data_IF_454258840171
#
_entry.id   IF_454258840171
#
_cell.length_a   1.000
_cell.length_b   1.000
_cell.length_c   1.000
_cell.angle_alpha   90.00
_cell.angle_beta   90.00
_cell.angle_gamma   90.00
#
_symmetry.space_group_name_H-M   'P 1'
#
loop_
_entity.id
_entity.type
_entity.pdbx_description
1 polymer ?
#
# COMPACT_ATOMS: atom_id res chain seq x y z
N UNK A 1 28.87 -42.30 74.09
CA UNK A 1 27.83 -42.19 74.72
C UNK A 1 26.73 -41.62 73.59
N UNK A 2 25.77 -42.20 73.46
CA UNK A 2 24.78 -42.91 74.14
C UNK A 2 23.92 -42.06 74.85
N UNK A 3 22.56 -41.60 74.31
CA UNK A 3 21.55 -42.73 73.70
C UNK A 3 20.88 -41.53 73.06
N UNK A 4 20.27 -42.07 71.75
CA UNK A 4 18.46 -42.13 70.94
C UNK A 4 17.17 -41.85 71.87
N UNK A 5 16.12 -40.78 71.19
CA UNK A 5 15.15 -40.70 71.98
C UNK A 5 14.02 -40.49 70.49
N UNK A 6 13.55 -41.91 70.60
CA UNK A 6 12.17 -42.71 70.13
C UNK A 6 12.34 -42.04 68.31
N UNK A 7 11.99 -43.03 67.64
CA UNK A 7 11.09 -44.04 66.56
C UNK A 7 9.85 -43.03 66.04
N UNK A 8 10.44 -42.90 65.08
CA UNK A 8 9.09 -43.60 63.94
C UNK A 8 7.71 -42.99 63.49
N UNK A 9 6.93 -43.43 62.76
CA UNK A 9 7.37 -44.45 61.45
C UNK A 9 6.55 -44.22 60.30
N UNK A 10 7.37 -44.39 58.98
CA UNK A 10 6.57 -44.92 57.86
C UNK A 10 5.73 -43.79 56.93
N UNK A 11 5.80 -43.69 55.65
CA UNK A 11 5.40 -44.01 54.20
C UNK A 11 5.57 -42.49 53.63
N UNK A 12 5.44 -42.25 52.12
CA UNK A 12 5.58 -41.32 51.29
C UNK A 12 6.06 -40.81 50.25
N UNK A 13 6.21 -41.58 49.24
CA UNK A 13 6.84 -41.65 47.71
C UNK A 13 6.79 -40.10 46.91
N UNK A 14 7.63 -39.92 46.37
CA UNK A 14 7.79 -38.94 44.96
C UNK A 14 6.78 -37.63 44.89
N UNK A 15 7.55 -36.88 44.69
CA UNK A 15 7.28 -36.21 43.34
C UNK A 15 8.46 -34.73 42.76
N UNK A 16 8.64 -35.05 41.34
CA UNK A 16 9.75 -34.29 40.59
C UNK A 16 9.52 -32.59 41.24
N UNK A 17 10.23 -31.62 41.05
CA UNK A 17 10.46 -30.43 40.71
C UNK A 17 11.04 -30.12 40.02
N UNK A 18 11.41 -30.56 38.53
CA UNK A 18 11.58 -29.76 37.51
C UNK A 18 10.83 -28.59 37.37
N UNK A 19 12.09 -27.12 37.54
CA UNK A 19 11.82 -25.57 36.98
C UNK A 19 11.17 -25.80 35.66
N UNK A 20 10.16 -25.73 35.62
CA UNK A 20 9.19 -25.65 33.99
C UNK A 20 9.63 -23.74 33.64
N UNK A 21 10.38 -24.21 32.72
CA UNK A 21 10.55 -22.93 31.67
C UNK A 21 9.86 -22.42 30.84
N UNK A 22 9.13 -21.88 30.47
CA UNK A 22 8.65 -21.32 29.26
C UNK A 22 9.98 -20.75 28.25
N UNK A 23 10.33 -21.05 26.98
CA UNK A 23 11.58 -20.30 26.01
C UNK A 23 12.65 -19.95 26.55
N UNK A 24 12.54 -20.71 27.93
CA UNK A 24 14.37 -20.68 28.51
C UNK A 24 14.91 -19.00 28.94
N UNK A 25 14.09 -18.39 29.30
CA UNK A 25 14.05 -17.33 29.93
C UNK A 25 14.89 -17.07 31.53
N UNK A 26 15.89 -17.16 31.75
CA UNK A 26 15.68 -16.71 33.12
C UNK A 26 15.03 -16.13 33.94
N UNK A 27 14.94 -16.24 34.90
CA UNK A 27 13.78 -15.61 36.13
C UNK A 27 14.51 -14.95 36.90
N UNK A 28 14.93 -13.19 36.32
CA UNK A 28 15.36 -12.39 37.06
C UNK A 28 15.15 -11.80 38.14
N UNK A 29 15.01 -12.72 39.07
CA UNK A 29 14.41 -12.10 41.21
C UNK A 29 14.58 -10.92 41.32
N UNK A 30 14.23 -9.80 40.75
CA UNK A 30 14.40 -8.67 41.35
C UNK A 30 13.92 -8.61 43.11
N UNK A 31 15.09 -7.83 43.82
CA UNK A 31 14.46 -7.63 45.54
C UNK A 31 13.52 -7.09 45.53
N UNK A 32 12.74 -7.73 46.72
CA UNK A 32 11.41 -7.20 46.63
C UNK A 32 11.79 -6.27 48.22
N UNK A 33 11.87 -4.91 47.63
CA UNK A 33 11.31 -3.78 49.10
C UNK A 33 9.90 -4.38 49.17
N UNK A 34 9.78 -3.92 50.42
CA UNK A 34 8.36 -3.99 51.49
C UNK A 34 6.96 -2.91 51.16
N UNK A 35 5.63 -3.53 50.84
CA UNK A 35 4.72 -3.08 49.73
C UNK A 35 3.50 -1.82 50.95
N UNK A 36 3.70 -1.23 49.71
CA UNK A 36 1.94 -0.11 49.94
C UNK A 36 2.04 0.41 48.20
N UNK A 37 0.78 0.49 47.96
CA UNK A 37 -0.30 0.65 46.60
C UNK A 37 0.45 -0.43 46.05
N UNK A 38 -0.51 -1.11 44.89
CA UNK A 38 -0.89 -1.89 44.32
C UNK A 38 0.61 -2.07 43.01
N UNK A 39 1.19 -2.98 42.91
CA UNK A 39 1.87 -3.24 41.96
C UNK A 39 0.83 -3.52 40.58
N UNK A 40 0.32 -3.00 40.66
CA UNK A 40 0.00 -3.47 39.06
C UNK A 40 0.95 -3.76 38.09
N UNK A 41 0.93 -4.47 37.52
CA UNK A 41 2.10 -5.29 36.57
C UNK A 41 1.92 -3.81 35.41
N UNK A 42 2.81 -2.71 34.98
CA UNK A 42 2.81 -1.86 33.93
C UNK A 42 2.30 -1.95 32.73
N UNK A 43 0.85 -2.51 32.53
CA UNK A 43 0.36 -2.81 31.12
C UNK A 43 0.32 -2.13 30.13
N UNK A 44 1.10 -1.95 29.18
CA UNK A 44 1.29 -1.05 28.03
C UNK A 44 -0.05 -0.35 28.05
N UNK A 45 -0.32 1.07 27.66
CA UNK A 45 -1.74 1.28 27.64
C UNK A 45 -1.93 1.28 26.44
N UNK A 46 -3.05 0.27 26.04
CA UNK A 46 -3.36 0.87 24.87
C UNK A 46 -3.63 2.01 24.22
N UNK A 47 -3.16 2.15 22.51
CA UNK A 47 -3.45 3.43 21.98
C UNK A 47 -4.97 3.93 21.69
N UNK A 48 -4.55 5.34 22.22
CA UNK A 48 -5.69 5.85 21.97
C UNK A 48 -6.81 6.19 20.88
N UNK A 49 -5.82 6.19 19.72
CA UNK A 49 -5.77 6.08 18.63
C UNK A 49 -5.31 5.21 17.57
N UNK A 50 -6.19 4.41 16.60
CA UNK A 50 -5.77 3.59 15.68
C UNK A 50 -5.48 3.81 14.52
N UNK A 51 -4.93 3.75 13.35
CA UNK A 51 -4.56 4.41 11.62
C UNK A 51 -5.51 3.13 11.19
N UNK A 52 -6.72 4.31 10.61
CA UNK A 52 -7.21 3.32 9.60
C UNK A 52 -6.75 3.12 7.79
N UNK A 53 -6.62 2.29 7.48
CA UNK A 53 -5.36 1.95 5.82
C UNK A 53 -6.35 1.79 5.03
N UNK A 54 -5.96 2.47 3.73
CA UNK A 54 -6.40 2.24 2.99
C UNK A 54 -5.70 1.00 1.70
N UNK A 55 -5.77 -0.07 1.30
CA UNK A 55 -4.44 -0.52 0.65
C UNK A 55 -5.45 -1.02 -1.29
N UNK A 56 -4.81 -1.33 -1.83
CA UNK A 56 -5.16 -2.14 -3.01
C UNK A 56 -4.92 -3.89 -3.23
N UNK A 57 -5.63 -4.36 -3.50
CA UNK A 57 -5.61 -5.70 -3.30
C UNK A 57 -5.32 -6.09 -4.66
N UNK A 58 -4.83 -5.69 -5.65
CA UNK A 58 -4.66 -6.44 -7.12
C UNK A 58 -3.25 -5.75 -7.40
N UNK A 59 -3.04 -5.52 -9.14
CA UNK A 59 -1.84 -4.35 -9.53
C UNK A 59 -2.16 -3.33 -9.49
N UNK A 60 -3.50 -2.39 -8.89
CA UNK A 60 -3.33 -0.93 -8.73
C UNK A 60 -4.69 -0.91 -9.65
N UNK A 61 -4.71 1.00 -9.58
CA UNK A 61 -6.01 1.33 -10.45
C UNK A 61 -7.36 1.22 -10.11
N UNK A 62 -6.94 0.43 -8.67
CA UNK A 62 -8.63 -0.02 -7.83
C UNK A 62 -9.78 0.47 -7.58
N UNK A 63 -9.46 2.03 -8.15
CA UNK A 63 -9.92 3.21 -7.50
C UNK A 63 -10.01 3.56 -6.15
N UNK A 64 -9.38 3.23 -5.41
CA UNK A 64 -8.94 3.74 -4.17
C UNK A 64 -9.03 4.96 -3.63
N UNK A 65 -8.79 5.85 -4.65
CA UNK A 65 -8.79 7.45 -4.07
C UNK A 65 -10.56 7.65 -4.06
N UNK A 66 -11.68 6.79 -4.52
CA UNK A 66 -12.94 7.18 -4.20
C UNK A 66 -13.27 6.42 -2.75
N UNK A 67 -12.47 5.50 -1.92
CA UNK A 67 -12.82 4.90 -0.67
C UNK A 67 -11.45 5.93 -0.11
N UNK A 68 -10.48 6.60 -0.25
CA UNK A 68 -9.62 7.48 0.74
C UNK A 68 -10.74 8.69 0.35
N UNK A 69 -11.10 9.10 -0.35
CA UNK A 69 -12.27 11.01 -0.73
C UNK A 69 -13.25 10.57 0.78
N UNK A 70 -13.69 9.12 0.51
CA UNK A 70 -15.03 8.99 1.39
C UNK A 70 -14.71 8.82 2.50
N UNK A 71 -13.29 8.41 3.01
CA UNK A 71 -13.30 8.31 4.56
C UNK A 71 -12.24 10.13 5.24
N UNK A 72 -11.83 10.48 3.55
CA UNK A 72 -11.05 11.66 4.25
C UNK A 72 -12.07 12.77 4.69
N UNK A 73 -13.03 12.92 4.43
CA UNK A 73 -14.30 13.74 4.69
C UNK A 73 -14.26 14.10 6.06
N UNK A 74 -13.88 12.52 6.73
CA UNK A 74 -14.24 12.59 8.82
C UNK A 74 -13.21 12.55 9.49
N UNK A 75 -11.33 12.58 8.42
CA UNK A 75 -10.47 12.62 8.82
C UNK A 75 -9.73 14.09 9.72
N UNK A 76 -9.07 13.29 10.70
CA UNK A 76 -7.86 14.68 11.35
C UNK A 76 -7.08 14.63 10.39
N UNK A 77 -6.39 13.54 10.11
CA UNK A 77 -4.91 13.36 9.74
C UNK A 77 -5.14 12.57 8.54
N UNK A 78 -4.64 12.85 7.23
CA UNK A 78 -4.56 11.88 6.06
C UNK A 78 -2.88 11.81 5.79
N UNK A 79 -2.09 10.22 5.84
CA UNK A 79 -0.83 9.99 5.80
C UNK A 79 -0.85 9.79 4.16
N UNK A 80 0.55 9.70 3.59
CA UNK A 80 1.36 8.91 2.58
C UNK A 80 2.18 8.45 3.36
N UNK A 81 2.39 6.78 3.29
CA UNK A 81 3.47 6.17 4.36
C UNK A 81 4.43 5.80 3.09
N UNK A 82 4.31 5.17 1.68
CA UNK A 82 5.14 4.86 0.92
C UNK A 82 5.12 5.42 -0.56
N UNK A 83 5.98 4.64 -1.58
CA UNK A 83 6.27 5.41 -3.07
C UNK A 83 6.48 6.51 -3.21
N UNK A 84 6.22 7.46 -4.26
CA UNK A 84 6.30 8.63 -4.66
C UNK A 84 5.63 9.26 -5.36
N UNK A 85 5.64 9.92 -6.23
CA UNK A 85 5.10 11.04 -7.38
C UNK A 85 4.47 9.55 -8.45
N UNK A 86 5.00 8.20 -8.48
CA UNK A 86 4.72 7.41 -9.21
C UNK A 86 3.06 6.56 -8.98
N UNK A 87 3.15 6.74 -8.18
CA UNK A 87 1.15 6.71 -7.93
C UNK A 87 0.22 7.61 -8.24
N UNK A 88 -0.80 7.37 -8.19
CA UNK A 88 -1.58 8.64 -9.04
C UNK A 88 -3.09 7.77 -8.68
N UNK A 89 -3.80 9.16 -8.21
CA UNK A 89 -5.14 8.92 -7.90
C UNK A 89 -6.39 10.21 -8.51
N UNK A 90 -7.61 9.96 -9.10
CA UNK A 90 -8.42 11.36 -9.68
C UNK A 90 -9.42 10.82 -8.39
N UNK A 91 -9.34 12.23 -7.97
CA UNK A 91 -10.83 12.47 -7.04
C UNK A 91 -11.50 13.87 -7.62
N UNK A 92 -12.98 13.00 -7.64
CA UNK A 92 -14.17 14.19 -8.10
C UNK A 92 -15.32 14.66 -6.84
N UNK A 93 -15.31 16.47 -6.85
CA UNK A 93 -15.49 16.81 -5.81
C UNK A 93 -16.16 17.87 -6.73
N UNK A 94 -17.12 18.45 -6.27
CA UNK A 94 -18.57 19.09 -7.07
C UNK A 94 -18.40 19.08 -8.58
N UNK A 95 -17.84 17.56 -9.26
CA UNK A 95 -18.10 18.17 -10.54
C UNK A 95 -16.34 18.45 -11.22
N UNK A 96 -15.35 18.79 -10.52
CA UNK A 96 -14.09 19.27 -10.85
C UNK A 96 -13.30 17.83 -10.54
N UNK A 97 -12.52 17.41 -11.61
CA UNK A 97 -11.77 16.43 -11.20
C UNK A 97 -10.19 17.27 -10.87
N UNK A 98 -9.55 16.59 -9.42
CA UNK A 98 -8.16 16.49 -9.10
C UNK A 98 -7.44 15.33 -8.89
N UNK A 99 -6.05 15.76 -9.78
CA UNK A 99 -5.35 14.42 -9.34
C UNK A 99 -3.96 14.91 -8.38
N UNK A 100 -3.95 13.67 -7.65
CA UNK A 100 -2.47 13.78 -6.93
C UNK A 100 -1.73 12.53 -6.78
N UNK A 101 -0.37 12.90 -6.96
CA UNK A 101 0.52 12.11 -6.89
C UNK A 101 1.47 11.79 -5.42
N UNK A 102 1.98 12.91 -4.84
CA UNK A 102 2.44 12.50 -3.79
C UNK A 102 1.74 13.18 -2.57
N UNK A 103 0.99 14.21 -2.99
CA UNK A 103 -0.47 14.74 -1.43
C UNK A 103 -0.94 13.92 -1.55
N UNK A 104 -1.36 13.70 -0.16
CA UNK A 104 -2.70 13.04 0.29
C UNK A 104 -3.40 13.41 -0.21
N UNK A 105 -4.77 12.76 -0.77
CA UNK A 105 -5.97 12.99 -1.36
C UNK A 105 -6.68 14.39 -0.34
N UNK A 106 -7.08 13.52 0.87
CA UNK A 106 -7.28 14.40 1.91
C UNK A 106 -7.47 15.36 2.03
N UNK A 107 -6.22 16.32 1.04
CA UNK A 107 -5.96 17.95 1.11
C UNK A 107 -6.96 18.77 0.88
N UNK A 108 -8.25 18.05 -0.16
CA UNK A 108 -9.43 18.68 -0.05
C UNK A 108 -10.06 18.91 1.29
N UNK A 109 -9.99 17.90 1.90
CA UNK A 109 -10.79 18.84 3.73
C UNK A 109 -9.61 19.70 4.30
N UNK A 110 -10.15 20.83 4.11
CA UNK A 110 -9.32 21.75 5.03
C UNK A 110 -9.55 22.20 6.62
N UNK A 111 -9.89 20.46 7.40
CA UNK A 111 -10.07 20.48 8.38
C UNK A 111 -8.86 19.35 8.95
N UNK A 112 -8.36 18.41 7.66
CA UNK A 112 -7.15 17.47 7.88
C UNK A 112 -6.03 18.04 8.00
N UNK A 113 -5.21 17.33 8.11
CA UNK A 113 -3.91 17.52 8.49
C UNK A 113 -3.54 16.75 7.23
N UNK A 114 -2.46 16.64 6.29
CA UNK A 114 -2.07 16.02 5.19
C UNK A 114 -0.84 16.04 5.93
N UNK A 115 0.15 14.61 5.71
CA UNK A 115 1.16 14.04 6.20
C UNK A 115 1.84 13.62 5.37
N UNK A 116 3.10 13.51 5.31
CA UNK A 116 4.24 12.72 4.23
C UNK A 116 4.95 12.05 5.11
N UNK A 117 4.76 10.51 5.54
CA UNK A 117 5.70 10.06 5.86
C UNK A 117 7.12 9.14 5.26
N UNK A 118 8.03 9.40 6.57
CA UNK A 118 9.80 9.04 6.51
C UNK A 118 9.62 7.49 5.12
N UNK A 119 8.76 7.08 4.78
CA UNK A 119 8.77 5.98 3.74
C UNK A 119 8.90 6.30 2.11
N UNK A 120 7.90 7.56 2.04
CA UNK A 120 8.26 8.12 0.70
C UNK A 120 9.49 8.79 0.05
N UNK A 121 9.46 8.27 -0.96
CA UNK A 121 10.44 9.40 -2.29
C UNK A 121 9.70 10.57 -2.74
N UNK A 122 10.31 11.81 -1.84
CA UNK A 122 9.37 13.10 -2.06
C UNK A 122 10.32 13.75 -3.37
N UNK A 123 9.67 14.24 -4.48
CA UNK A 123 10.57 14.56 -5.85
C UNK A 123 9.67 15.86 -5.33
N UNK A 124 10.95 16.94 -4.42
CA UNK A 124 10.23 18.53 -4.49
C UNK A 124 9.81 19.48 -5.22
N UNK A 125 10.25 19.36 -7.11
CA UNK A 125 9.27 20.36 -7.65
C UNK A 125 7.65 19.47 -8.66
N UNK A 126 8.04 18.02 -8.27
CA UNK A 126 6.64 17.48 -8.13
C UNK A 126 5.86 17.73 -6.92
N UNK A 127 5.98 17.54 -5.61
CA UNK A 127 5.03 18.32 -4.68
C UNK A 127 4.93 19.44 -5.31
N UNK A 128 5.72 20.40 -5.13
CA UNK A 128 5.29 22.40 -5.33
C UNK A 128 4.63 22.17 -6.79
N UNK A 129 5.13 21.52 -8.13
CA UNK A 129 4.38 21.73 -9.13
C UNK A 129 3.10 20.90 -9.13
N UNK A 130 2.70 20.03 -7.88
CA UNK A 130 1.19 19.19 -7.76
C UNK A 130 0.81 20.34 -7.12
N UNK A 131 0.92 20.86 -5.74
CA UNK A 131 0.10 21.61 -5.35
C UNK A 131 -0.03 22.69 -5.65
N UNK A 132 0.63 23.33 -6.34
CA UNK A 132 0.86 24.62 -7.12
C UNK A 132 -0.26 24.28 -8.55
N UNK A 133 -0.59 22.89 -9.13
CA UNK A 133 -1.58 22.36 -10.25
C UNK A 133 -2.78 22.48 -9.58
N UNK A 134 -2.92 21.57 -8.39
CA UNK A 134 -4.00 21.87 -8.07
C UNK A 134 -4.79 22.94 -7.65
N UNK A 135 -4.18 24.38 -7.32
CA UNK A 135 -4.07 25.64 -7.16
C UNK A 135 -4.28 26.38 -8.75
N UNK A 136 -3.53 26.30 -9.68
CA UNK A 136 -2.94 26.58 -11.10
C UNK A 136 -1.99 25.65 -11.21
N UNK A 137 -2.36 25.62 -12.59
CA UNK A 137 -1.19 24.15 -13.40
C UNK A 137 0.06 24.01 -13.87
N UNK A 138 0.66 23.22 -12.81
CA UNK A 138 2.43 22.46 -13.57
C UNK A 138 3.40 23.48 -12.42
N UNK A 139 4.96 22.58 -12.70
CA UNK A 139 5.19 20.94 -13.18
C UNK A 139 6.67 20.93 -12.74
N UNK A 140 7.33 20.01 -13.27
CA UNK A 140 8.24 19.04 -12.15
C UNK A 140 10.21 18.04 -12.97
N UNK A 141 10.59 18.60 -11.90
CA UNK A 141 12.25 17.95 -12.19
C UNK A 141 12.94 16.90 -12.83
N UNK A 142 14.51 16.72 -12.58
CA UNK A 142 14.78 15.71 -13.37
C UNK A 142 15.75 14.06 -13.25
N UNK A 143 16.96 14.58 -12.79
CA UNK A 143 17.72 13.42 -12.99
C UNK A 143 17.64 12.17 -12.29
N UNK A 144 17.20 12.11 -11.13
CA UNK A 144 16.66 10.48 -10.37
C UNK A 144 15.66 10.23 -11.82
N UNK A 145 14.88 10.71 -12.39
CA UNK A 145 14.14 10.25 -13.03
C UNK A 145 14.60 9.76 -14.73
N UNK A 146 16.16 10.54 -15.02
CA UNK A 146 16.95 10.38 -16.32
C UNK A 146 17.42 8.82 -15.98
N UNK A 147 17.83 8.69 -14.46
CA UNK A 147 18.48 7.50 -14.14
C UNK A 147 17.33 6.24 -14.70
N UNK A 148 16.24 6.28 -14.23
CA UNK A 148 15.28 5.44 -14.02
C UNK A 148 14.62 5.02 -15.62
N UNK A 149 15.25 6.40 -16.71
CA UNK A 149 14.42 6.36 -18.29
C UNK A 149 15.45 5.59 -18.75
N UNK A 150 17.23 5.64 -18.61
CA UNK A 150 18.47 4.82 -18.95
C UNK A 150 18.26 3.53 -18.74
N UNK A 151 17.99 3.30 -17.49
CA UNK A 151 17.90 1.84 -16.92
C UNK A 151 17.04 0.89 -17.76
N UNK A 152 15.43 1.67 -18.30
CA UNK A 152 14.73 0.99 -18.81
C UNK A 152 14.95 0.73 -19.97
N UNK A 153 16.19 1.59 -20.64
CA UNK A 153 16.72 1.26 -22.35
C UNK A 153 17.41 0.84 -22.15
N UNK A 154 18.48 0.28 -21.05
CA UNK A 154 19.51 -0.48 -21.33
C UNK A 154 19.29 -1.98 -21.26
N UNK A 155 18.08 -2.25 -20.15
CA UNK A 155 17.38 -3.49 -20.10
C UNK A 155 16.62 -3.92 -21.87
N UNK A 156 15.70 -3.26 -22.07
CA UNK A 156 15.41 -3.21 -23.28
C UNK A 156 16.32 -3.41 -24.17
N UNK A 157 17.88 -3.05 -24.22
CA UNK A 157 18.81 -3.42 -25.45
C UNK A 157 19.66 -4.24 -25.20
N UNK A 158 19.60 -5.05 -23.74
CA UNK A 158 20.19 -6.64 -23.47
C UNK A 158 19.67 -7.20 -23.13
N UNK A 159 18.32 -7.14 -22.89
CA UNK A 159 17.76 -8.17 -22.01
C UNK A 159 16.20 -8.68 -23.10
N UNK A 160 16.21 -7.45 -23.84
CA UNK A 160 14.62 -7.95 -25.12
C UNK A 160 13.41 -7.02 -24.17
N UNK A 161 13.88 -7.15 -22.76
CA UNK A 161 12.52 -6.96 -22.06
C UNK A 161 12.89 -5.42 -21.23
N UNK A 162 11.22 -5.18 -21.13
CA UNK A 162 11.30 -3.84 -20.01
C UNK A 162 10.73 -3.78 -18.90
N UNK A 163 10.87 -3.05 -17.75
CA UNK A 163 9.69 -3.42 -16.44
C UNK A 163 8.84 -2.73 -16.81
N UNK A 164 8.72 -1.73 -17.45
CA UNK A 164 7.89 -0.52 -18.40
C UNK A 164 7.48 0.68 -17.00
N UNK A 165 8.47 1.31 -16.24
CA UNK A 165 8.46 1.90 -15.43
C UNK A 165 7.85 2.99 -15.61
N UNK A 166 7.63 4.11 -14.52
CA UNK A 166 7.16 5.43 -14.50
C UNK A 166 7.84 6.46 -15.17
N UNK A 167 9.19 5.98 -15.28
CA UNK A 167 9.81 7.20 -15.63
C UNK A 167 10.12 8.19 -14.59
N UNK A 168 10.04 8.28 -13.26
CA UNK A 168 9.76 8.77 -12.03
C UNK A 168 10.85 8.88 -11.12
N UNK A 169 12.25 8.04 -11.44
CA UNK A 169 13.35 8.36 -10.09
C UNK A 169 13.22 7.52 -8.87
N UNK A 170 12.17 6.77 -8.86
CA UNK A 170 11.33 5.78 -7.55
C UNK A 170 12.69 4.58 -7.49
N UNK A 171 12.69 3.80 -8.17
CA UNK A 171 13.43 2.70 -8.41
C UNK A 171 14.93 3.25 -7.93
N UNK A 172 15.81 4.22 -8.71
CA UNK A 172 16.96 5.09 -8.38
C UNK A 172 17.29 5.19 -6.73
N UNK A 173 15.72 5.94 -6.50
CA UNK A 173 15.92 6.82 -5.00
C UNK A 173 15.46 5.50 -4.04
N UNK A 174 14.91 4.54 -4.29
CA UNK A 174 15.18 3.17 -3.03
C UNK A 174 16.51 2.71 -2.97
N UNK A 175 17.24 2.59 -4.63
CA UNK A 175 18.52 1.69 -4.37
C UNK A 175 19.33 2.90 -3.79
N UNK A 176 19.67 4.22 -3.85
CA UNK A 176 19.90 5.27 -3.19
C UNK A 176 19.94 4.62 -1.68
N UNK A 177 18.66 4.63 -1.18
CA UNK A 177 18.50 4.34 0.14
C UNK A 177 19.27 3.43 0.69
N UNK A 178 18.85 2.50 -0.30
CA UNK A 178 19.35 0.85 0.55
C UNK A 178 20.91 0.98 0.36
N UNK A 179 21.30 1.64 -0.84
CA UNK A 179 22.86 1.49 -0.65
C UNK A 179 23.35 2.48 0.23
N UNK A 180 22.54 3.43 0.97
CA UNK A 180 22.51 4.71 1.96
C UNK A 180 23.06 5.85 1.44
N UNK A 181 23.53 5.93 0.08
CA UNK A 181 24.30 7.50 0.04
C UNK A 181 22.78 8.45 -0.32
N UNK A 182 21.54 7.90 -0.34
CA UNK A 182 20.32 9.12 -0.86
C UNK A 182 20.49 10.03 0.15
N UNK A 183 19.77 11.23 -0.24
CA UNK A 183 20.12 12.22 0.51
C UNK A 183 18.33 12.27 1.56
N UNK A 184 18.28 13.07 2.41
CA UNK A 184 16.82 13.03 3.15
C UNK A 184 16.05 14.45 2.63
N UNK A 185 14.98 15.19 3.45
CA UNK A 185 14.47 16.52 3.47
C UNK A 185 15.28 16.88 4.78
N UNK A 186 15.51 16.30 5.87
CA UNK A 186 16.57 16.36 6.83
C UNK A 186 17.38 16.96 6.81
N UNK A 187 18.43 16.17 5.63
CA UNK A 187 19.89 16.56 4.97
C UNK A 187 19.46 18.46 4.63
N UNK A 188 18.79 18.62 3.55
CA UNK A 188 18.12 20.12 2.88
C UNK A 188 18.26 20.65 3.77
N UNK A 189 17.13 20.93 4.80
CA UNK A 189 16.80 21.49 5.58
C UNK A 189 18.00 21.92 6.93
N UNK A 190 18.79 21.25 6.79
CA UNK A 190 19.95 21.67 7.97
C UNK A 190 20.72 22.71 7.41
N UNK A 191 22.23 22.53 7.54
CA UNK A 191 23.38 23.22 6.77
C UNK A 191 23.70 22.83 5.38
N UNK A 192 23.07 23.40 4.64
CA UNK A 192 22.88 23.74 2.87
C UNK A 192 24.53 23.29 2.52
N UNK A 193 25.46 24.10 3.56
CA UNK A 193 26.96 23.23 2.62
C UNK A 193 27.03 22.10 2.74
N UNK A 194 26.64 21.22 3.80
CA UNK A 194 26.96 20.34 3.80
C UNK A 194 26.05 19.35 3.19
N UNK A 195 24.72 20.08 3.00
CA UNK A 195 23.63 19.28 2.01
C UNK A 195 24.43 19.41 0.55
N UNK A 196 25.42 20.65 0.29
CA UNK A 196 25.79 20.90 -1.72
C UNK A 196 26.97 19.69 -1.97
N UNK A 197 27.53 19.56 -0.43
CA UNK A 197 28.84 18.71 -0.54
C UNK A 197 28.33 17.24 -0.81
N UNK A 198 27.26 16.85 0.15
CA UNK A 198 26.62 15.24 -0.26
C UNK A 198 25.83 15.18 -1.44
N UNK A 199 25.61 16.50 -2.24
CA UNK A 199 24.55 16.14 -3.20
C UNK A 199 25.59 16.53 -4.61
N UNK A 200 26.80 16.83 -4.53
CA UNK A 200 27.73 16.73 -5.85
C UNK A 200 28.66 15.12 -5.62
N UNK A 201 28.69 14.31 -4.20
CA UNK A 201 29.36 13.05 -4.18
C UNK A 201 27.99 12.14 -4.73
N UNK A 202 26.81 12.48 -4.49
CA UNK A 202 25.47 11.56 -4.87
C UNK A 202 25.90 11.85 -6.49
N UNK A 203 25.42 12.61 -7.25
CA UNK A 203 25.57 13.41 -8.85
C UNK A 203 27.23 12.31 -9.22
N UNK A 204 28.29 12.95 -8.78
CA UNK A 204 29.20 12.45 -9.59
C UNK A 204 29.62 10.69 -9.27
N UNK A 205 29.39 10.12 -8.43
CA UNK A 205 28.77 8.71 -7.99
C UNK A 205 27.78 8.19 -9.09
N UNK A 206 26.88 8.85 -9.57
CA UNK A 206 25.82 8.61 -10.41
C UNK A 206 26.37 8.74 -11.73
N UNK A 207 26.81 9.59 -12.29
CA UNK A 207 28.10 9.98 -13.53
C UNK A 207 28.86 8.90 -14.28
N UNK A 208 29.60 8.61 -12.98
CA UNK A 208 30.64 7.87 -12.72
C UNK A 208 29.94 6.31 -13.27
N UNK A 209 28.90 5.72 -13.13
CA UNK A 209 28.06 4.63 -13.02
C UNK A 209 27.34 4.71 -14.47
N UNK A 210 26.86 5.77 -14.81
CA UNK A 210 26.03 6.13 -16.23
C UNK A 210 27.25 7.14 -16.77
N UNK A 211 27.86 6.56 -17.73
CA UNK A 211 28.94 7.93 -18.41
C UNK A 211 28.21 9.00 -19.11
N UNK A 212 26.99 8.22 -19.91
CA UNK A 212 25.68 9.28 -20.67
C UNK A 212 25.18 10.37 -19.69
N UNK A 213 24.91 10.28 -18.43
CA UNK A 213 24.55 10.86 -17.46
C UNK A 213 25.51 12.09 -17.53
N UNK A 214 24.33 13.27 -17.89
CA UNK A 214 24.72 14.58 -17.62
C UNK A 214 23.87 15.30 -16.54
N UNK A 215 24.24 15.85 -15.96
CA UNK A 215 23.77 16.70 -14.35
C UNK A 215 24.38 17.87 -14.40
N UNK A 216 23.16 19.14 -14.21
CA UNK A 216 23.77 20.23 -14.22
C UNK A 216 23.75 20.55 -12.59
N UNK A 217 24.82 20.26 -11.86
CA UNK A 217 24.91 20.22 -10.63
C UNK A 217 24.99 21.33 -9.70
N UNK A 218 25.07 22.31 -10.26
CA UNK A 218 25.08 24.08 -9.47
C UNK A 218 23.82 24.48 -9.79
N UNK A 219 22.96 24.19 -10.96
CA UNK A 219 21.70 25.00 -11.30
C UNK A 219 20.71 24.05 -10.63
N UNK A 220 20.63 22.73 -9.95
CA UNK A 220 19.95 21.59 -9.59
C UNK A 220 20.51 22.31 -7.64
N UNK A 221 21.53 22.75 -7.82
CA UNK A 221 21.79 22.93 -6.08
C UNK A 221 21.07 24.82 -6.04
N UNK A 222 21.29 25.24 -7.22
CA UNK A 222 20.21 26.34 -6.94
C UNK A 222 18.54 26.38 -6.58
N UNK A 223 18.22 25.47 -7.38
CA UNK A 223 17.10 25.13 -7.33
C UNK A 223 16.62 24.42 -5.65
N UNK A 224 17.17 23.38 -5.70
CA UNK A 224 17.18 22.68 -4.40
C UNK A 224 17.37 23.77 -3.01
N UNK A 225 17.95 25.22 -2.81
CA UNK A 225 17.97 26.08 -1.97
C UNK A 225 17.21 26.46 -1.69
N UNK A 226 16.60 27.15 -3.07
CA UNK A 226 14.94 27.95 -3.37
C UNK A 226 13.60 26.81 -2.43
N UNK A 227 13.77 25.36 -2.99
CA UNK A 227 12.89 24.60 -2.39
C UNK A 227 13.13 24.42 -0.93
N UNK A 228 14.31 24.55 -0.43
CA UNK A 228 14.57 24.12 0.94
C UNK A 228 13.56 25.78 2.08
N UNK A 229 13.61 26.70 1.53
CA UNK A 229 13.09 27.59 2.32
C UNK A 229 11.62 27.82 2.35
N UNK A 230 10.84 27.23 0.76
CA UNK A 230 9.49 26.88 0.98
C UNK A 230 8.96 25.52 2.00
N UNK A 231 9.91 24.44 1.65
CA UNK A 231 9.55 23.62 2.68
C UNK A 231 9.65 23.39 3.90
N UNK A 232 10.89 24.37 5.00
CA UNK A 232 10.93 24.57 5.80
C UNK A 232 10.06 25.03 7.18
N UNK A 233 8.81 25.51 6.53
CA UNK A 233 7.62 25.68 7.55
C UNK A 233 7.08 24.42 7.20
N UNK A 234 7.44 23.34 6.75
CA UNK A 234 6.49 22.23 6.40
C UNK A 234 6.72 20.81 6.64
N UNK A 235 7.83 21.18 7.44
CA UNK A 235 9.07 20.08 8.00
C UNK A 235 8.74 19.69 9.19
N UNK A 236 8.44 18.23 9.86
CA UNK A 236 8.42 18.19 11.41
C UNK A 236 9.00 16.73 11.42
N UNK A 237 9.07 16.75 12.80
CA UNK A 237 9.82 15.13 13.40
C UNK A 237 8.72 14.53 12.80
N UNK A 238 8.69 13.36 11.95
CA UNK A 238 7.17 13.03 11.64
C UNK A 238 7.39 11.95 12.69
N UNK A 239 8.05 10.87 13.00
CA UNK A 239 7.94 10.13 13.97
C UNK A 239 7.23 10.73 15.58
N UNK A 240 7.91 11.83 16.02
CA UNK A 240 7.18 12.94 17.34
C UNK A 240 5.64 12.71 16.68
N UNK A 241 5.52 13.47 15.63
CA UNK A 241 3.91 14.08 15.52
C UNK A 241 3.28 12.74 15.30
N UNK A 242 3.57 11.46 14.33
CA UNK A 242 2.60 10.42 14.79
C UNK A 242 2.67 10.16 15.86
N UNK A 243 3.56 9.98 16.84
CA UNK A 243 3.18 9.50 18.51
C UNK A 243 2.36 10.77 19.15
N UNK A 244 2.37 11.40 19.31
CA UNK A 244 1.86 12.99 19.72
C UNK A 244 -0.09 12.64 18.99
N UNK A 245 0.43 12.49 17.51
CA UNK A 245 -1.32 11.71 17.20
C UNK A 245 -1.69 10.70 17.55
N UNK A 246 -1.02 9.28 18.04
CA UNK A 246 -1.63 8.43 18.20
C UNK A 246 -2.07 8.26 20.03
N UNK A 247 -1.16 9.14 20.83
CA UNK A 247 -1.71 8.90 22.04
C UNK A 247 -1.88 10.09 22.44
N UNK A 248 -2.21 11.03 21.89
CA UNK A 248 -2.91 12.60 22.58
C UNK A 248 -4.57 12.40 22.56
N UNK A 249 -4.94 13.38 22.09
CA UNK A 249 -6.69 13.54 22.04
C UNK A 249 -7.37 12.64 21.22
N UNK A 250 -8.51 12.04 20.91
CA UNK A 250 -8.96 11.56 20.13
C UNK A 250 -8.97 12.08 18.79
N UNK A 251 -8.45 11.28 17.46
CA UNK A 251 -8.42 11.65 16.30
C UNK A 251 -8.18 10.17 15.29
N UNK A 252 -8.96 10.31 14.42
CA UNK A 252 -9.42 9.52 13.20
C UNK A 252 -7.97 9.98 11.96
N UNK A 253 -7.11 8.77 12.30
CA UNK A 253 -6.26 8.81 11.26
C UNK A 253 -6.35 7.83 10.26
N UNK A 254 -6.18 8.47 8.75
CA UNK A 254 -6.46 7.76 7.36
C UNK A 254 -4.90 7.64 6.65
N UNK A 255 -4.70 6.72 6.33
CA UNK A 255 -3.48 6.37 5.47
C UNK A 255 -3.79 5.74 4.47
N UNK A 256 -3.51 6.53 3.43
CA UNK A 256 -3.76 6.49 1.59
C UNK A 256 -2.12 5.04 1.43
N UNK A 257 -2.40 4.30 0.94
CA UNK A 257 -1.72 3.52 0.58
C UNK A 257 -1.24 3.79 -1.05
N UNK A 258 -0.23 4.03 -1.44
CA UNK A 258 0.67 4.14 -2.76
C UNK A 258 0.64 2.91 -3.50
N UNK A 259 0.61 2.24 -5.07
CA UNK A 259 0.21 1.04 -5.54
C UNK A 259 -0.56 -0.20 -5.33
N UNK A 260 0.03 -1.30 -5.08
CA UNK A 260 -0.98 -1.86 -4.56
C UNK A 260 -0.02 -3.12 -4.18
N UNK A 261 -1.02 -4.59 -3.39
CA UNK A 261 -0.44 -5.87 -2.96
C UNK A 261 0.77 -6.52 -4.33
N UNK A 262 -0.14 -6.33 -5.08
CA UNK A 262 0.98 -7.45 -5.86
C UNK A 262 2.16 -6.34 -7.20
N UNK A 263 1.75 -5.12 -6.47
CA UNK A 263 3.20 -4.57 -7.26
C UNK A 263 4.17 -3.77 -5.29
N UNK A 264 3.77 -4.36 -4.59
CA UNK A 264 4.78 -4.51 -3.73
C UNK A 264 6.01 -5.48 -3.73
N UNK A 265 7.44 -4.53 -3.64
CA UNK A 265 8.66 -5.33 -3.58
C UNK A 265 9.12 -7.18 -3.29
N UNK A 266 8.37 -7.04 -2.16
CA UNK A 266 8.77 -8.27 -1.32
C UNK A 266 7.48 -8.87 -1.82
N UNK A 267 6.29 -9.11 -1.81
CA UNK A 267 4.98 -10.01 -2.17
C UNK A 267 4.42 -9.93 -3.21
N UNK A 268 5.09 -8.84 -4.31
CA UNK A 268 4.46 -8.61 -5.17
C UNK A 268 4.97 -9.45 -6.74
N UNK A 269 4.61 -9.31 -8.05
CA UNK A 269 5.05 -10.41 -9.19
C UNK A 269 6.38 -9.86 -9.46
N UNK A 270 7.39 -10.11 -8.33
CA UNK A 270 9.05 -9.72 -8.46
C UNK A 270 9.18 -9.91 -10.39
N UNK A 271 9.79 -9.16 -11.02
CA UNK A 271 10.51 -7.84 -11.02
C UNK A 271 9.72 -7.10 -11.35
N UNK A 272 8.41 -7.20 -11.80
CA UNK A 272 7.44 -6.51 -12.11
C UNK A 272 6.52 -5.80 -11.33
N UNK A 273 7.66 -5.12 -9.89
CA UNK A 273 6.76 -4.59 -9.25
C UNK A 273 7.35 -2.69 -9.12
N UNK A 274 6.49 -2.35 -7.79
CA UNK A 274 7.55 -0.97 -7.44
C UNK A 274 8.45 -1.34 -6.61
N UNK A 275 9.11 -0.35 -6.06
CA UNK A 275 10.84 -0.61 -4.70
C UNK A 275 10.45 0.08 -3.85
N UNK A 276 8.73 -0.16 -2.92
CA UNK A 276 8.27 0.28 -2.14
C UNK A 276 6.90 -0.86 -1.50
N UNK A 277 7.49 -1.08 0.11
CA UNK A 277 6.14 -2.08 0.60
C UNK A 277 4.77 -1.03 0.56
N UNK A 278 3.79 -1.85 -0.45
CA UNK A 278 2.83 -1.51 -0.57
C UNK A 278 1.17 -2.16 0.42
N UNK A 279 1.93 -3.17 1.08
CA UNK A 279 1.28 -3.64 2.00
C UNK A 279 1.13 -2.90 3.61
N UNK A 280 0.53 -3.52 4.00
CA UNK A 280 0.35 -3.18 5.73
C UNK A 280 1.95 -2.62 6.15
N UNK A 281 2.67 -4.14 6.25
CA UNK A 281 4.06 -3.36 6.57
C UNK A 281 4.60 -2.34 6.17
N UNK A 282 4.11 -1.61 5.25
CA UNK A 282 4.70 -0.22 4.81
C UNK A 282 4.13 0.64 5.72
N UNK A 283 2.63 0.70 6.38
CA UNK A 283 2.98 1.73 7.52
C UNK A 283 3.68 1.56 8.53
N UNK A 284 3.35 0.82 9.11
CA UNK A 284 4.59 0.73 10.46
C UNK A 284 6.15 1.66 9.85
N UNK A 285 6.50 0.80 9.03
CA UNK A 285 7.88 0.96 8.52
C UNK A 285 7.59 2.78 7.88
N UNK A 286 6.76 3.00 7.39
CA UNK A 286 6.67 4.35 6.80
C UNK A 286 6.17 5.69 7.11
N UNK A 287 6.02 5.48 8.65
CA UNK A 287 5.21 6.27 9.33
C UNK A 287 5.89 6.76 10.78
N UNK A 288 6.55 5.26 10.96
CA UNK A 288 7.11 5.49 12.69
C UNK A 288 6.34 4.47 13.45
N UNK A 289 5.26 4.09 12.80
CA UNK A 289 3.90 3.17 13.77
C UNK A 289 3.69 2.10 14.19
N UNK A 290 3.97 1.74 15.46
CA UNK A 290 4.00 0.30 16.00
C UNK A 290 2.26 -0.56 15.47
N UNK A 291 3.13 -1.76 15.35
CA UNK A 291 1.99 -2.57 14.84
C UNK A 291 0.41 -2.57 15.42
N UNK A 292 0.50 -2.66 16.65
CA UNK A 292 -1.03 -2.66 17.70
C UNK A 292 -1.55 -1.05 17.19
N UNK A 293 -1.03 -0.30 16.90
CA UNK A 293 -1.90 0.80 16.59
C UNK A 293 -2.44 0.83 15.34
N UNK A 294 -2.21 -0.30 14.51
CA UNK A 294 -3.28 -0.69 13.08
C UNK A 294 -4.12 -0.71 13.73
N UNK A 295 -5.26 -0.04 13.05
CA UNK A 295 -6.92 -0.24 12.98
C UNK A 295 -7.25 -1.45 12.26
N UNK A 296 -8.61 -0.63 11.46
CA UNK A 296 -9.30 -1.07 10.18
C UNK A 296 -8.28 -1.10 9.23
N UNK A 297 -8.08 -2.08 8.26
CA UNK A 297 -7.47 -1.99 6.84
C UNK A 297 -8.48 -2.95 6.22
N UNK A 298 -8.71 -1.58 4.83
CA UNK A 298 -9.28 -1.87 4.02
C UNK A 298 -8.46 -2.17 2.41
N UNK A 299 -9.32 -3.63 2.01
CA UNK A 299 -8.15 -3.71 1.24
C UNK A 299 -9.72 -3.48 -0.38
N UNK A 300 -9.12 -2.66 -1.17
CA UNK A 300 -9.82 -1.86 -2.27
C UNK A 300 -9.28 -3.06 -3.75
N UNK A 301 -10.74 -3.77 -4.04
CA UNK A 301 -10.64 -4.53 -5.01
C UNK A 301 -11.47 -4.09 -5.94
N UNK A 302 -11.17 -4.31 -7.16
CA UNK A 302 -11.66 -4.20 -8.53
C UNK A 302 -12.54 -4.91 -8.68
N UNK A 303 -14.00 -5.08 -9.57
CA UNK A 303 -15.39 -6.11 -9.54
C UNK A 303 -14.58 -7.28 -10.98
N UNK A 304 -13.19 -6.38 -11.59
CA UNK A 304 -12.29 -7.30 -12.48
C UNK A 304 -11.19 -7.08 -12.71
N UNK A 305 -10.04 -7.86 -12.97
CA UNK A 305 -8.88 -7.60 -12.84
C UNK A 305 -8.19 -6.93 -13.94
N UNK A 306 -7.10 -5.60 -13.62
CA UNK A 306 -6.13 -4.93 -14.77
C UNK A 306 -5.07 -4.92 -13.69
N UNK A 307 -3.95 -5.00 -14.74
CA UNK A 307 -2.68 -4.56 -14.84
C UNK A 307 -2.11 -3.68 -15.94
N UNK A 308 -1.01 -3.26 -15.74
CA UNK A 308 -0.16 -2.11 -16.14
C UNK A 308 0.90 -2.74 -16.34
N UNK A 309 1.50 -2.67 -17.65
CA UNK A 309 3.34 -2.94 -18.36
C UNK A 309 3.26 -4.89 -18.09
N UNK A 310 4.78 -5.47 -18.05
CA UNK A 310 4.77 -6.76 -18.20
C UNK A 310 4.90 -7.50 -17.17
N UNK A 311 4.49 -8.94 -17.66
CA UNK A 311 4.76 -9.92 -16.61
C UNK A 311 2.71 -11.03 -17.25
N UNK A 312 3.28 -11.90 -16.07
CA UNK A 312 1.98 -12.91 -16.16
C UNK A 312 0.92 -12.18 -15.59
N UNK A 313 -0.27 -12.53 -16.31
CA UNK A 313 -1.53 -12.24 -15.69
C UNK A 313 -2.67 -13.42 -15.84
N UNK A 314 -2.74 -14.23 -14.82
CA UNK A 314 -3.60 -15.59 -15.17
C UNK A 314 -5.55 -15.64 -15.79
N UNK A 315 -5.75 -14.54 -15.30
CA UNK A 315 -7.02 -14.34 -15.58
C UNK A 315 -7.05 -13.12 -17.15
N UNK A 316 -6.18 -12.88 -17.59
CA UNK A 316 -5.94 -11.95 -18.67
C UNK A 316 -7.28 -12.66 -19.77
N UNK A 317 -7.73 -11.07 -20.90
CA UNK A 317 -8.56 -11.79 -21.48
C UNK A 317 -8.17 -11.06 -22.78
N UNK A 318 -7.11 -11.33 -23.25
CA UNK A 318 -6.78 -11.07 -25.12
C UNK A 318 -7.77 -11.22 -25.93
N UNK A 319 -9.20 -10.83 -25.95
CA UNK A 319 -10.18 -11.02 -26.84
C UNK A 319 -11.40 -9.77 -26.52
N UNK A 320 -12.40 -10.06 -27.35
CA UNK A 320 -13.73 -9.00 -27.06
C UNK A 320 -13.87 -9.04 -25.76
N UNK A 321 -14.06 -9.61 -24.39
CA UNK A 321 -14.63 -9.43 -23.15
C UNK A 321 -13.34 -8.27 -22.48
N UNK A 322 -11.85 -8.66 -23.00
CA UNK A 322 -11.03 -7.51 -22.52
C UNK A 322 -10.82 -6.37 -23.26
N UNK A 323 -11.92 -6.27 -23.74
CA UNK A 323 -11.45 -4.79 -24.95
C UNK A 323 -13.06 -4.09 -24.27
N UNK A 324 -13.95 -5.07 -23.83
CA UNK A 324 -15.34 -4.36 -23.27
C UNK A 324 -15.06 -4.11 -21.51
N UNK A 325 -14.48 -5.02 -21.01
CA UNK A 325 -14.19 -4.00 -19.75
C UNK A 325 -12.87 -3.05 -19.76
N UNK A 326 -12.06 -2.93 -20.63
CA UNK A 326 -10.78 -2.05 -20.86
C UNK A 326 -12.03 -0.56 -21.37
N UNK A 327 -12.42 -0.85 -22.10
CA UNK A 327 -13.63 0.39 -22.80
C UNK A 327 -14.51 0.92 -21.91
N UNK A 328 -15.11 -0.31 -21.46
CA UNK A 328 -16.63 0.53 -19.77
C UNK A 328 -15.63 1.14 -19.28
N UNK A 329 -14.72 0.66 -18.21
CA UNK A 329 -13.58 0.97 -17.67
C UNK A 329 -13.03 1.96 -17.54
N UNK A 330 -12.86 2.29 -18.98
CA UNK A 330 -11.97 3.47 -19.22
C UNK A 330 -10.39 3.02 -18.69
N UNK A 331 -9.94 1.85 -18.61
CA UNK A 331 -8.54 1.42 -18.11
C UNK A 331 -7.48 1.75 -19.28
N UNK A 332 -7.27 2.88 -18.87
CA UNK A 332 -5.91 3.73 -18.96
C UNK A 332 -4.89 4.59 -18.21
N UNK A 333 -3.91 4.58 -17.97
CA UNK A 333 -3.31 5.11 -17.02
C UNK A 333 -3.06 6.36 -17.13
N UNK A 334 -3.62 7.04 -15.89
CA UNK A 334 -3.46 8.25 -15.71
C UNK A 334 -2.17 9.43 -16.06
N UNK A 335 -1.68 8.67 -16.12
CA UNK A 335 0.03 9.66 -15.62
C UNK A 335 0.67 9.04 -17.14
N UNK A 336 0.48 8.15 -17.82
CA UNK A 336 1.41 7.96 -19.02
C UNK A 336 -0.02 7.14 -20.31
N UNK A 337 -0.77 7.30 -20.02
CA UNK A 337 -1.55 7.25 -20.73
C UNK A 337 -2.04 5.75 -21.83
N UNK A 338 -1.01 5.00 -21.28
CA UNK A 338 -1.00 3.65 -21.78
C UNK A 338 -2.23 2.57 -21.74
N UNK A 339 -2.48 2.15 -22.26
CA UNK A 339 -3.53 1.12 -22.07
C UNK A 339 -3.56 -0.18 -21.06
N UNK A 340 -4.38 -0.43 -20.20
CA UNK A 340 -4.21 -1.36 -19.46
C UNK A 340 -4.78 -3.03 -19.79
N UNK A 341 -3.99 -3.96 -19.45
CA UNK A 341 -4.52 -5.48 -19.80
C UNK A 341 -5.69 -5.94 -18.95
N UNK A 342 -6.22 -6.09 -18.96
CA UNK A 342 -7.62 -6.30 -18.28
C UNK A 342 -8.14 -8.09 -18.70
N UNK A 343 -8.70 -8.40 -17.24
CA UNK A 343 -8.83 -10.13 -17.03
C UNK A 343 -9.81 -9.89 -16.12
N UNK A 344 -10.71 -11.29 -16.21
CA UNK A 344 -11.42 -11.45 -15.05
C UNK A 344 -10.85 -11.43 -13.75
N UNK A 345 -11.70 -11.21 -12.86
CA UNK A 345 -11.89 -11.17 -11.05
C UNK A 345 -10.98 -12.60 -11.14
N UNK A 346 -9.82 -12.36 -10.05
CA UNK A 346 -9.10 -13.26 -9.90
C UNK A 346 -8.91 -13.31 -7.98
N UNK A 347 -9.71 -14.78 -7.35
CA UNK A 347 -9.92 -14.43 -6.19
C UNK A 347 -8.67 -15.35 -5.32
N UNK A 348 -7.74 -15.76 -6.37
CA UNK A 348 -6.66 -16.49 -5.96
C UNK A 348 -5.14 -15.55 -5.59
N UNK A 349 -5.45 -14.79 -6.33
CA UNK A 349 -4.25 -13.29 -6.08
C UNK A 349 -4.69 -12.75 -4.89
N UNK A 350 -6.27 -11.76 -4.80
CA UNK A 350 -7.45 -11.45 -3.74
C UNK A 350 -7.01 -11.90 -2.64
N UNK A 351 -6.96 -13.35 -2.04
CA UNK A 351 -6.89 -14.17 -1.05
C UNK A 351 -5.27 -14.02 -0.81
N UNK A 352 -4.57 -14.06 -1.57
CA UNK A 352 -3.18 -14.13 -1.12
C UNK A 352 -2.52 -12.23 -0.92
N UNK A 353 -3.77 -11.26 -1.27
CA UNK A 353 -2.67 -10.04 -0.96
C UNK A 353 -3.86 -9.78 0.50
N UNK A 354 -5.07 -10.79 0.92
CA UNK A 354 -5.79 -10.71 2.04
C UNK A 354 -4.62 -11.17 3.52
N UNK A 355 -3.68 -12.80 2.90
CA UNK A 355 -3.51 -12.90 3.73
C UNK A 355 -2.25 -11.82 4.29
N UNK A 356 -1.38 -11.29 3.46
CA UNK A 356 -0.70 -10.37 3.68
C UNK A 356 -0.99 -9.44 4.24
N UNK A 357 -2.30 -8.78 4.27
CA UNK A 357 -2.61 -7.61 4.60
C UNK A 357 -3.61 -7.70 6.10
N UNK A 358 -4.10 -8.88 6.35
CA UNK A 358 -5.40 -8.74 7.25
C UNK A 358 -6.16 -8.12 6.67
N UNK A 359 -6.83 -7.97 5.52
CA UNK A 359 -8.44 -6.77 5.04
C UNK A 359 -9.10 -6.87 6.43
N UNK A 360 -9.69 -6.15 7.21
CA UNK A 360 -10.99 -6.06 8.22
C UNK A 360 -12.39 -6.19 6.98
N UNK A 361 -12.29 -5.34 5.52
CA UNK A 361 -13.19 -5.53 4.48
C UNK A 361 -12.66 -5.49 4.19
N UNK A 362 -13.59 -5.17 2.64
CA UNK A 362 -13.28 -5.90 1.48
C UNK A 362 -14.33 -3.90 0.58
N UNK A 363 -13.31 -2.98 -0.14
CA UNK A 363 -14.24 -2.24 -0.82
C UNK A 363 -14.16 -2.71 -2.39
N UNK A 364 -15.34 -3.37 -2.78
CA UNK A 364 -15.86 -3.88 -4.23
C UNK A 364 -15.53 -2.47 -5.00
N UNK A 365 -14.93 -2.53 -5.86
CA UNK A 365 -14.89 -0.74 -7.28
C UNK A 365 -15.74 -1.25 -8.35
N UNK A 366 -16.17 -0.80 -9.19
CA UNK A 366 -16.54 -0.66 -11.07
C UNK A 366 -17.31 -1.95 -11.16
N UNK A 367 -18.53 -2.13 -10.45
CA UNK A 367 -19.26 -3.32 -10.14
C UNK A 367 -20.20 -2.77 -11.71
N UNK A 368 -20.60 -1.38 -11.69
CA UNK A 368 -21.27 -1.51 -12.70
C UNK A 368 -20.14 -1.22 -14.63
N UNK A 369 -18.99 -1.81 -14.31
CA UNK A 369 -18.31 -2.37 -15.89
C UNK A 369 -19.02 -3.57 -16.42
N UNK A 370 -19.11 -4.32 -15.12
CA UNK A 370 -20.40 -6.01 -15.52
C UNK A 370 -21.17 -5.65 -15.89
N UNK A 371 -22.49 -4.91 -15.70
CA UNK A 371 -23.48 -4.49 -16.26
C UNK A 371 -24.27 -5.14 -17.27
N UNK A 372 -23.28 -5.21 -18.53
CA UNK A 372 -23.56 -5.79 -19.64
C UNK A 372 -23.40 -7.17 -20.05
N UNK A 373 -22.56 -7.88 -19.29
CA UNK A 373 -21.98 -9.28 -19.19
C UNK A 373 -23.68 -9.99 -19.53
N UNK A 374 -23.49 -11.26 -20.47
CA UNK A 374 -24.63 -12.57 -19.82
C UNK A 374 -24.47 -13.43 -18.61
N UNK A 375 -22.47 -13.48 -19.05
CA UNK A 375 -22.13 -14.46 -17.89
C UNK A 375 -21.12 -13.97 -17.29
N UNK A 376 -20.40 -13.64 -16.00
CA UNK A 376 -18.89 -13.38 -15.57
C UNK A 376 -18.36 -14.73 -14.84
N UNK A 377 -17.17 -14.84 -15.47
CA UNK A 377 -15.98 -15.46 -14.89
C UNK A 377 -15.60 -15.02 -13.37
N UNK A 378 -15.07 -16.04 -12.61
CA UNK A 378 -14.00 -15.59 -11.79
C UNK A 378 -13.23 -16.49 -11.46
N UNK A 379 -11.63 -16.42 -11.36
CA UNK A 379 -11.44 -17.56 -10.80
C UNK A 379 -10.82 -17.53 -9.47
N UNK A 380 -10.64 -19.28 -9.33
CA UNK A 380 -10.76 -19.65 -7.48
C UNK A 380 -10.14 -20.43 -7.85
N UNK A 381 -9.33 -21.32 -8.64
CA UNK A 381 -8.16 -22.03 -8.47
C UNK A 381 -7.03 -21.63 -9.47
N UNK A 382 -5.71 -21.96 -9.17
CA UNK A 382 -4.58 -22.32 -10.01
C UNK A 382 -4.34 -24.12 -9.98
N UNK A 383 -4.03 -24.47 -11.30
CA UNK A 383 -3.61 -25.77 -11.26
C UNK A 383 -2.24 -25.68 -12.35
N UNK A 384 -1.12 -26.33 -12.06
CA UNK A 384 0.14 -26.54 -12.80
C UNK A 384 0.26 -28.08 -13.24
N UNK A 385 0.40 -28.34 -14.83
CA UNK A 385 0.05 -29.78 -15.04
C UNK A 385 -0.62 -31.02 -14.48
N UNK A 386 -1.96 -30.20 -14.16
CA UNK A 386 -3.17 -30.79 -13.45
C UNK A 386 -2.73 -30.91 -11.90
N UNK A 387 -2.04 -30.42 -11.41
CA UNK A 387 -2.18 -30.31 -9.95
C UNK A 387 -2.27 -29.01 -9.43
N UNK A 388 -3.12 -29.10 -7.95
CA UNK A 388 -3.59 -27.49 -7.42
C UNK A 388 -2.57 -26.52 -6.61
N UNK A 389 -2.01 -25.75 -6.98
CA UNK A 389 -1.55 -25.16 -6.30
C UNK A 389 -2.05 -24.05 -4.64
N UNK A 390 -1.49 -24.36 -3.77
CA UNK A 390 -2.08 -23.94 -2.83
C UNK A 390 -1.99 -22.39 -2.66
N UNK A 391 -1.77 -21.78 -2.79
CA UNK A 391 -1.40 -19.89 -2.82
C UNK A 391 -0.98 -19.71 -4.49
N UNK A 392 -1.15 -18.27 -4.68
CA UNK A 392 0.02 -17.41 -5.50
C UNK A 392 1.11 -17.82 -5.43
N UNK A 393 1.74 -18.22 -6.65
CA UNK A 393 3.46 -18.55 -6.55
C UNK A 393 4.16 -16.91 -6.60
N UNK A 394 5.04 -17.74 -5.87
CA UNK A 394 5.90 -16.47 -5.87
C UNK A 394 6.92 -16.28 -7.49
N UNK A 395 7.58 -17.66 -7.96
CA UNK A 395 8.42 -17.17 -9.13
C UNK A 395 6.81 -17.17 -10.30
N UNK A 396 8.09 -16.01 -11.02
CA UNK A 396 7.10 -15.70 -12.34
C UNK A 396 7.48 -16.91 -13.59
N UNK A 397 8.13 -17.53 -13.34
CA UNK A 397 7.78 -18.90 -14.92
C UNK A 397 6.67 -19.67 -14.57
N UNK A 398 6.85 -20.04 -12.94
CA UNK A 398 5.75 -20.86 -12.63
C UNK A 398 4.47 -19.86 -12.82
N UNK A 399 4.12 -18.86 -12.49
CA UNK A 399 3.17 -17.93 -12.75
C UNK A 399 2.44 -18.16 -14.29
N UNK A 400 3.39 -18.22 -14.62
CA UNK A 400 3.42 -17.72 -16.53
C UNK A 400 2.56 -19.49 -16.80
N UNK A 401 2.86 -20.31 -16.09
CA UNK A 401 2.75 -21.36 -16.36
C UNK A 401 1.14 -22.08 -16.20
N UNK A 402 0.75 -21.53 -15.27
CA UNK A 402 -0.95 -21.58 -14.41
C UNK A 402 -1.97 -21.70 -15.09
N UNK A 403 -2.70 -22.84 -14.98
CA UNK A 403 -4.06 -23.05 -15.40
C UNK A 403 -4.99 -22.42 -14.77
N UNK A 404 -6.07 -21.23 -14.94
CA UNK A 404 -7.13 -20.70 -14.10
C UNK A 404 -8.53 -21.95 -14.24
N UNK A 405 -8.66 -22.48 -13.00
CA UNK A 405 -10.02 -22.71 -12.85
C UNK A 405 -10.79 -21.70 -12.90
N UNK A 406 -11.96 -21.50 -13.43
CA UNK A 406 -13.08 -20.42 -12.91
C UNK A 406 -14.80 -20.96 -12.78
N UNK A 407 -15.16 -20.33 -11.55
CA UNK A 407 -16.30 -20.14 -11.47
C UNK A 407 -17.53 -19.31 -12.34
N UNK A 408 -18.18 -19.81 -13.28
CA UNK A 408 -19.03 -18.94 -14.22
C UNK A 408 -20.40 -18.86 -13.10
N UNK A 409 -20.31 -17.43 -13.33
CA UNK A 409 -21.79 -16.38 -12.39
C UNK A 409 -22.57 -15.98 -13.30
N UNK A 410 -24.24 -15.78 -13.47
CA UNK A 410 -25.00 -15.33 -14.69
C UNK A 410 -24.90 -13.86 -14.63
N UNK A 411 -24.18 -12.77 -15.47
CA UNK A 411 -24.66 -11.69 -15.42
C UNK A 411 -25.92 -10.78 -15.23
N UNK A 412 -25.76 -9.66 -14.79
CA UNK A 412 -27.25 -9.17 -14.67
C UNK A 412 -28.25 -8.43 -15.67
N UNK A 413 -27.13 -7.93 -17.13
CA UNK A 413 -27.78 -7.41 -17.96
C UNK A 413 -28.58 -5.99 -18.44
N UNK A 414 -28.49 -5.12 -16.75
CA UNK A 414 -29.35 -3.78 -16.64
C UNK A 414 -28.17 -3.55 -15.67
N UNK A 415 -28.35 -1.96 -15.45
CA UNK A 415 -27.55 -0.82 -15.16
C UNK A 415 -27.51 -1.04 -13.41
N UNK A 416 -26.61 -0.39 -12.69
CA UNK A 416 -26.58 -0.99 -11.64
C UNK A 416 -26.01 0.62 -11.01
N UNK A 417 -25.96 1.88 -11.94
CA UNK A 417 -25.27 3.14 -11.56
C UNK A 417 -25.91 3.85 -10.94
N UNK A 418 -27.26 3.91 -10.74
CA UNK A 418 -28.46 4.63 -10.27
C UNK A 418 -28.81 3.86 -8.69
N UNK A 419 -28.49 2.60 -8.20
CA UNK A 419 -28.29 2.24 -6.91
C UNK A 419 -27.45 2.73 -5.74
N UNK A 420 -28.26 2.68 -4.90
CA UNK A 420 -27.75 3.47 -3.62
C UNK A 420 -27.87 2.80 -2.11
N UNK A 421 -28.56 1.64 -2.32
CA UNK A 421 -28.70 0.47 -1.24
C UNK A 421 -28.36 -0.69 -2.27
N UNK A 422 -27.65 -1.97 -1.15
CA UNK A 422 -27.40 -3.05 -1.52
C UNK A 422 -28.81 -3.84 -2.01
N UNK A 423 -29.97 -3.58 -1.20
CA UNK A 423 -31.76 -3.86 -1.85
C UNK A 423 -31.59 -3.78 -3.18
N UNK A 424 -31.46 -2.40 -3.48
CA UNK A 424 -31.98 -1.96 -5.07
C UNK A 424 -30.55 -2.69 -6.19
N UNK A 425 -29.58 -3.12 -5.72
CA UNK A 425 -29.44 -4.22 -6.37
C UNK A 425 -29.55 -5.27 -6.90
N UNK A 426 -29.56 -5.85 -8.45
CA UNK A 426 -30.11 -6.97 -8.98
C UNK A 426 -29.85 -8.19 -8.06
N UNK A 427 -30.52 -8.95 -7.78
CA UNK A 427 -30.21 -10.37 -7.19
C UNK A 427 -28.99 -10.94 -7.81
N UNK A 428 -28.49 -11.24 -8.71
CA UNK A 428 -27.17 -11.78 -9.37
C UNK A 428 -26.07 -10.80 -9.27
N UNK A 429 -26.34 -9.71 -9.28
CA UNK A 429 -24.99 -8.54 -8.85
C UNK A 429 -24.56 -9.09 -7.20
N UNK A 430 -25.86 -8.98 -6.29
CA UNK A 430 -25.71 -8.94 -5.14
C UNK A 430 -24.88 -10.70 -4.73
N UNK A 431 -25.79 -11.71 -5.51
CA UNK A 431 -25.02 -13.16 -5.34
C UNK A 431 -23.25 -13.18 -5.71
N UNK A 432 -23.63 -11.97 -6.68
CA UNK A 432 -21.72 -12.03 -7.45
C UNK A 432 -20.64 -11.39 -6.00
N UNK A 433 -21.58 -10.15 -5.19
CA UNK A 433 -21.03 -9.58 -3.75
C UNK A 433 -20.51 -10.83 -2.96
N UNK A 434 -21.88 -11.57 -2.83
CA UNK A 434 -21.87 -12.96 -1.53
C UNK A 434 -20.98 -13.37 -2.06
N UNK A 435 -20.71 -14.09 -3.17
CA UNK A 435 -19.92 -15.08 -3.58
C UNK A 435 -17.92 -14.60 -3.06
N UNK A 436 -17.51 -13.10 -3.20
CA UNK A 436 -16.73 -12.74 -3.24
C UNK A 436 -16.42 -12.88 -1.53
N UNK A 437 -17.13 -12.59 -0.55
CA UNK A 437 -17.45 -12.55 0.84
C UNK A 437 -17.37 -13.95 1.17
N UNK A 438 -17.77 -14.84 0.78
CA UNK A 438 -17.72 -16.35 1.19
C UNK A 438 -16.60 -17.16 0.47
N UNK A 439 -15.75 -16.55 -0.51
CA UNK A 439 -14.86 -17.01 -0.80
C UNK A 439 -13.60 -16.28 -0.20
N UNK A 440 -13.54 -15.46 0.42
CA UNK A 440 -12.64 -14.45 0.86
C UNK A 440 -12.71 -14.72 2.57
N UNK A 441 -13.49 -15.19 2.55
CA UNK A 441 -14.06 -14.60 4.47
C UNK A 441 -13.63 -13.51 5.24
N UNK A 442 -13.86 -12.45 4.12
CA UNK A 442 -13.53 -10.91 4.77
C UNK A 442 -14.99 -10.40 3.80
N UNK A 443 -16.04 -9.37 4.65
CA UNK A 443 -17.39 -8.52 4.46
C UNK A 443 -16.58 -7.43 3.46
N UNK A 444 -17.79 -7.43 2.69
CA UNK A 444 -17.74 -6.42 1.30
C UNK A 444 -18.44 -5.15 2.64
N UNK A 445 -17.82 -4.04 2.87
CA UNK A 445 -18.45 -3.01 3.10
C UNK A 445 -19.10 -1.52 2.23
N UNK A 446 -18.07 -1.95 1.18
CA UNK A 446 -18.83 -0.53 0.29
C UNK A 446 -18.96 -1.53 -1.37
N UNK A 447 -19.19 -0.97 -2.34
CA UNK A 447 -19.60 -1.10 -3.24
C UNK A 447 -19.86 -0.06 -4.60
N UNK A 448 -18.89 0.30 -5.38
CA UNK A 448 -18.80 1.09 -6.16
C UNK A 448 -19.70 0.90 -7.42
N UNK A 449 -20.75 1.89 -8.42
CA UNK A 449 -21.25 1.68 -9.07
C UNK A 449 -21.46 2.87 -10.12
N UNK A 450 -20.07 3.39 -10.15
CA UNK A 450 -20.22 4.28 -11.06
C UNK A 450 -18.62 5.16 -9.97
N UNK A 451 -18.62 6.64 -10.80
CA UNK A 451 -17.35 7.40 -10.59
C UNK A 451 -18.05 8.43 -9.24
N UNK A 452 -18.84 9.16 -8.91
CA UNK A 452 -19.28 10.47 -8.00
C UNK A 452 -19.23 9.09 -6.63
N UNK A 453 -18.71 10.71 -5.44
CA UNK A 453 -18.86 9.72 -4.17
C UNK A 453 -19.67 8.88 -3.94
N UNK A 454 -21.13 9.51 -4.41
CA UNK A 454 -22.30 9.10 -3.99
C UNK A 454 -22.58 7.85 -4.54
N UNK A 455 -22.08 7.16 -5.92
CA UNK A 455 -22.07 5.86 -6.13
C UNK A 455 -21.59 5.07 -5.32
N UNK A 456 -21.38 4.83 -3.92
CA UNK A 456 -20.48 4.15 -3.27
C UNK A 456 -21.60 3.70 -2.25
N UNK A 457 -21.74 2.77 -2.20
CA UNK A 457 -22.78 2.01 -1.44
C UNK A 457 -22.28 1.12 -0.16
N UNK A 458 -22.93 1.51 0.93
CA UNK A 458 -22.62 1.41 1.83
C UNK A 458 -23.61 0.46 3.13
N UNK A 459 -22.75 -0.64 3.13
CA UNK A 459 -23.70 -2.23 3.43
C UNK A 459 -23.73 -2.13 4.85
N UNK A 460 -22.83 -1.66 5.97
CA UNK A 460 -22.95 -1.37 7.17
C UNK A 460 -22.04 -0.07 7.48
#
# INVERSE_FOLDING_TARGET
MASDGNMANVNGRDTSSSAATLNGEPVVKRPRESPSRENLLRVPKEPKNKVTVVLGAQWGDEGKGKVVDLLAMDADIVCRCQGGNNAGHTVVVDSVEYDFHLLPSGVLNKKAVSFIGNGVVVHLPGLFGEAEKNLQKGKVFNFHQAVDGIQEQQRQQQEGKNLGTTKKGIGPAYSSKAARNGLRVCDLIADFNVFKDKFRMLAEHFQTMYPNLNVDIDGELEQLKIDAERLRPLVTDGVYFMHEALNGPSKKILVEGANAALLDIDFGTYPFVTSSNCTVGGVCTGLGVPPSYVGRVYGVVKAYTTRVGVGAFPTEQDNEIGDLLQSRGREFGVTTGRRRRCGWLDLILVRYAHMVNGFSAIALTKLDILDTLTEIKVGVAYTIDGEPLPSFPANMDVLMRVSVEYKTLPGWRCSTEAARSFEELPAKAQDYIRFIEDFLEVPVKWVGVGKSRESMIKLY
#
